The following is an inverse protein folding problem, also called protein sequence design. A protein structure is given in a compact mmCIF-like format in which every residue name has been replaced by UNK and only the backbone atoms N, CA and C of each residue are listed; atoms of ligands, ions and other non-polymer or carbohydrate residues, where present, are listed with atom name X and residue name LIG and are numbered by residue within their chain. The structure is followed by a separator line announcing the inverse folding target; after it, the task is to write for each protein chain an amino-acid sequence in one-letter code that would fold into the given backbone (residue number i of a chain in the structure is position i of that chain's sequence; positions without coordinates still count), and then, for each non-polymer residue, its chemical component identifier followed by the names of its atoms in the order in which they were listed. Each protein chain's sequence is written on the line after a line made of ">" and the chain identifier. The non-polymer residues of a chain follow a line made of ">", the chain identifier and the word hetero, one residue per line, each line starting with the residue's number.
data_IF_654913759999
#
_entry.id   IF_654913759999
#
_cell.length_a   1.000
_cell.length_b   1.000
_cell.length_c   1.000
_cell.angle_alpha   90.00
_cell.angle_beta   90.00
_cell.angle_gamma   90.00
#
_symmetry.space_group_name_H-M   'P 1'
#
loop_
_entity.id
_entity.type
_entity.pdbx_description
1 polymer ?
#
# COMPACT_ATOMS: atom_id res chain seq x y z
N UNK A 1 3.66 -4.67 10.72
CA UNK A 1 4.24 -3.20 9.90
C UNK A 1 5.76 -3.20 10.06
N UNK A 2 6.39 -4.02 10.80
CA UNK A 2 7.56 -3.85 10.70
C UNK A 2 8.22 -4.92 9.64
N UNK A 3 7.37 -6.39 9.49
CA UNK A 3 7.69 -7.27 8.52
C UNK A 3 7.80 -6.31 7.38
N UNK A 4 6.57 -5.75 6.59
CA UNK A 4 6.85 -5.25 5.71
C UNK A 4 7.67 -3.94 5.07
N UNK A 5 8.31 -3.73 6.23
CA UNK A 5 9.86 -2.78 6.19
C UNK A 5 10.94 -3.58 6.41
N UNK A 6 10.81 -4.66 6.75
CA UNK A 6 11.52 -5.39 6.63
C UNK A 6 11.78 -5.93 5.16
N UNK A 7 10.65 -6.28 4.56
CA UNK A 7 10.42 -6.73 3.04
C UNK A 7 11.18 -5.79 2.03
N UNK A 8 11.56 -4.77 2.41
CA UNK A 8 11.58 -3.28 1.93
C UNK A 8 10.08 -3.29 0.64
N UNK A 9 9.22 -3.00 0.94
CA UNK A 9 7.91 -3.00 0.07
C UNK A 9 8.08 -1.64 -0.11
N UNK A 10 7.85 -1.09 -1.23
CA UNK A 10 8.07 0.42 -2.27
C UNK A 10 6.54 0.32 -2.26
N UNK A 11 5.41 0.09 -1.84
CA UNK A 11 4.35 0.54 -2.14
C UNK A 11 3.43 -0.16 -1.89
N UNK A 12 2.11 0.00 -1.04
CA UNK A 12 1.21 -0.90 -0.66
C UNK A 12 -0.20 -0.13 -1.08
N UNK A 13 -0.76 -1.25 -1.81
CA UNK A 13 -2.22 -1.22 -2.27
C UNK A 13 -2.98 -1.99 -1.67
N UNK A 14 -3.88 -1.50 -0.53
CA UNK A 14 -4.70 -2.42 0.49
C UNK A 14 -5.78 -2.34 -0.17
N UNK A 15 -6.48 -3.57 -0.42
CA UNK A 15 -7.78 -4.30 -1.40
C UNK A 15 -8.56 -4.90 -0.21
N UNK A 16 -10.03 -4.87 -0.54
CA UNK A 16 -11.53 -5.88 0.07
C UNK A 16 -11.44 -5.86 1.36
N UNK A 17 -11.02 -6.69 1.74
CA UNK A 17 -11.14 -7.65 2.76
C UNK A 17 -10.09 -6.55 3.95
N UNK A 18 -9.08 -6.03 3.39
CA UNK A 18 -8.28 -5.39 4.46
C UNK A 18 -8.98 -4.31 5.60
N UNK A 19 -9.69 -4.25 5.23
CA UNK A 19 -10.97 -3.37 5.68
C UNK A 19 -10.50 -1.44 6.47
N UNK A 20 -11.35 -0.84 6.72
CA UNK A 20 -11.09 0.57 6.72
C UNK A 20 -10.19 0.75 7.79
N UNK A 21 -10.36 0.28 9.21
CA UNK A 21 -9.28 0.31 10.16
C UNK A 21 -7.99 0.07 9.70
N UNK A 22 -7.39 -1.13 9.58
CA UNK A 22 -6.39 -1.33 8.73
C UNK A 22 -5.85 -0.64 7.96
N UNK A 23 -6.36 -0.15 6.98
CA UNK A 23 -5.97 0.97 5.99
C UNK A 23 -5.71 1.95 6.32
N UNK A 24 -6.50 2.75 7.48
CA UNK A 24 -6.06 3.71 8.18
C UNK A 24 -4.55 3.91 9.06
N UNK A 25 -4.56 2.91 9.68
CA UNK A 25 -3.08 2.25 10.35
C UNK A 25 -2.48 2.26 9.72
N UNK A 26 -2.49 1.82 8.46
CA UNK A 26 -1.13 1.39 7.66
C UNK A 26 -0.71 2.77 7.06
N UNK A 27 -1.85 3.75 6.63
CA UNK A 27 -1.72 5.30 5.88
C UNK A 27 -1.09 6.10 7.67
N UNK A 28 -1.65 5.80 8.41
CA UNK A 28 -0.94 6.69 9.19
C UNK A 28 0.67 6.36 9.51
N UNK A 29 1.41 5.20 9.58
CA UNK A 29 2.49 4.77 9.90
C UNK A 29 3.35 4.39 8.57
N UNK A 30 2.85 4.97 7.65
CA UNK A 30 3.39 4.60 6.35
C UNK A 30 3.10 5.29 5.12
N UNK A 31 2.81 6.76 5.10
CA UNK A 31 1.90 7.49 4.17
C UNK A 31 2.40 7.40 2.99
N UNK A 32 4.02 7.58 2.81
CA UNK A 32 5.09 7.67 1.58
C UNK A 32 4.40 6.17 0.75
N UNK A 33 4.23 5.11 1.25
CA UNK A 33 4.02 3.85 0.37
C UNK A 33 2.66 3.00 0.44
N UNK A 34 1.77 3.41 1.29
CA UNK A 34 0.45 2.93 1.14
C UNK A 34 -0.45 4.13 0.30
N UNK A 35 -1.01 3.71 -0.47
CA UNK A 35 -2.08 4.14 -1.34
C UNK A 35 -3.63 4.01 -1.33
N UNK A 36 -4.48 4.54 -1.69
CA UNK A 36 -5.84 4.09 -2.37
C UNK A 36 -5.66 2.68 -3.62
N UNK A 37 -6.72 2.28 -3.35
CA UNK A 37 -6.90 1.20 -4.56
C UNK A 37 -8.31 0.77 -4.89
N UNK A 38 -8.75 1.85 -5.63
CA UNK A 38 -10.63 1.81 -5.96
C UNK A 38 -10.36 1.25 -6.88
N UNK A 39 -11.84 0.89 -7.35
CA UNK A 39 -12.22 -0.02 -8.24
C UNK A 39 -11.70 0.77 -9.66
N UNK A 40 -11.09 0.14 -10.54
CA UNK A 40 -10.48 0.59 -11.69
C UNK A 40 -9.06 0.84 -11.63
N UNK A 41 -8.26 1.46 -10.85
CA UNK A 41 -6.81 1.45 -10.36
C UNK A 41 -6.25 0.85 -11.62
N UNK A 42 -5.42 1.40 -12.20
CA UNK A 42 -4.66 0.94 -13.69
C UNK A 42 -2.98 0.54 -12.81
N UNK A 43 -2.08 -0.17 -12.72
CA UNK A 43 -0.82 -0.36 -12.34
C UNK A 43 0.32 -0.66 -13.44
N UNK A 44 1.39 0.17 -13.53
CA UNK A 44 2.12 -0.05 -14.35
C UNK A 44 3.61 -0.18 -13.35
N UNK A 45 4.04 -1.51 -14.13
CA UNK A 45 5.28 -2.05 -13.48
C UNK A 45 6.57 -1.54 -14.06
N UNK A 46 7.64 -1.59 -13.86
CA UNK A 46 8.96 -1.89 -14.92
C UNK A 46 9.51 -0.13 -15.17
N UNK A 47 9.16 0.82 -14.96
CA UNK A 47 10.08 1.96 -15.01
C UNK A 47 11.42 2.13 -14.11
N UNK A 48 12.46 2.10 -15.11
CA UNK A 48 13.69 2.17 -14.43
C UNK A 48 14.08 3.00 -14.04
N UNK A 49 14.31 3.20 -13.00
CA UNK A 49 14.70 4.79 -11.74
C UNK A 49 15.80 5.82 -13.05
#
# INVERSE_FOLDING_TARGET
>A
MAELRLLDIRRLLPCHCTGPAAVARLWGQWPDRCEACPTGTVLTFGGRP
#
